data_IF_844314600526
#
_entry.id   IF_844314600526
#
_cell.length_a   1.000
_cell.length_b   1.000
_cell.length_c   1.000
_cell.angle_alpha   90.00
_cell.angle_beta   90.00
_cell.angle_gamma   90.00
#
_symmetry.space_group_name_H-M   'P 1'
#
loop_
_entity.id
_entity.type
_entity.pdbx_description
1 polymer ?
#
# COMPACT_ATOMS: atom_id res chain seq x y z
N UNK A 1 15.27 7.49 7.05
CA UNK A 1 14.89 6.48 6.52
C UNK A 1 14.54 7.08 4.83
N UNK A 2 15.15 5.89 4.16
CA UNK A 2 15.34 6.35 2.51
C UNK A 2 14.28 6.28 1.61
N UNK A 3 13.95 6.83 0.93
CA UNK A 3 12.44 6.29 -0.18
C UNK A 3 12.38 4.64 -0.55
N UNK A 4 13.71 4.22 -0.74
CA UNK A 4 13.37 2.50 -0.53
C UNK A 4 13.53 2.03 0.77
N UNK A 5 13.57 2.43 1.89
CA UNK A 5 13.68 2.00 2.92
C UNK A 5 11.88 1.48 3.17
N UNK A 6 11.22 2.73 2.98
CA UNK A 6 10.03 2.94 2.90
C UNK A 6 9.07 2.52 2.09
N UNK A 7 9.60 2.39 0.90
CA UNK A 7 8.84 1.29 -0.09
C UNK A 7 8.97 0.16 0.52
N UNK A 8 9.78 -0.82 0.64
CA UNK A 8 9.89 -2.13 1.63
C UNK A 8 9.20 -2.07 2.58
N UNK A 9 9.43 -1.33 3.15
CA UNK A 9 8.27 -1.34 4.71
C UNK A 9 6.37 -1.13 4.29
N UNK A 10 6.63 -0.38 3.47
CA UNK A 10 5.34 -0.37 2.79
C UNK A 10 4.71 -1.79 1.85
N UNK A 11 5.28 -2.45 1.52
CA UNK A 11 5.07 -3.67 0.74
C UNK A 11 5.18 -4.70 1.63
N UNK A 12 6.20 -4.82 2.67
CA UNK A 12 6.05 -6.20 3.67
C UNK A 12 5.00 -6.11 4.65
N UNK A 13 4.42 -4.38 4.90
CA UNK A 13 3.31 -4.62 5.42
C UNK A 13 2.26 -5.42 4.79
N UNK A 14 1.86 -4.43 3.28
CA UNK A 14 1.10 -5.39 2.57
C UNK A 14 0.93 -6.49 2.59
N UNK A 15 1.93 -7.77 2.34
CA UNK A 15 2.13 -8.84 2.30
C UNK A 15 1.69 -9.24 3.63
N UNK A 16 1.72 -9.06 4.57
CA UNK A 16 1.58 -9.53 5.85
C UNK A 16 -0.11 -9.24 5.81
N UNK A 17 -0.66 -8.25 5.69
CA UNK A 17 -1.97 -8.28 6.16
C UNK A 17 -3.20 -8.86 4.59
N UNK A 18 -2.17 -9.16 3.44
CA UNK A 18 -3.17 -9.72 2.63
C UNK A 18 -4.00 -11.09 2.81
N UNK A 19 -4.85 -11.23 1.99
CA UNK A 19 -5.60 -10.30 1.11
C UNK A 19 -5.98 -9.40 1.54
N UNK A 20 -5.91 -8.65 2.87
CA UNK A 20 -7.10 -7.23 3.13
C UNK A 20 -5.57 -6.35 2.41
N UNK A 21 -6.40 -5.00 2.16
CA UNK A 21 -6.12 -3.96 1.75
C UNK A 21 -6.45 -2.97 2.73
N UNK A 22 -5.75 -1.62 2.60
CA UNK A 22 -5.69 -0.41 3.30
C UNK A 22 -5.39 0.66 2.57
N UNK A 23 -6.64 2.02 3.10
CA UNK A 23 -6.26 3.03 2.13
C UNK A 23 -4.88 3.67 2.26
N UNK A 24 -4.62 4.74 1.99
CA UNK A 24 -3.35 5.48 2.10
C UNK A 24 -3.52 5.75 3.78
N UNK A 25 -4.35 6.72 3.78
CA UNK A 25 -4.45 7.32 5.44
C UNK A 25 -3.67 5.93 6.36
N UNK A 26 -4.75 4.94 6.13
CA UNK A 26 -4.86 3.78 7.32
C UNK A 26 -3.42 3.33 6.60
N UNK A 27 -2.67 3.19 5.91
CA UNK A 27 -1.00 3.05 5.98
C UNK A 27 -0.39 3.90 6.31
N UNK A 28 -0.20 5.28 6.24
CA UNK A 28 0.32 6.27 7.09
C UNK A 28 0.19 6.13 8.34
N UNK A 29 -1.10 5.88 9.21
CA UNK A 29 -1.11 5.42 10.37
C UNK A 29 -0.49 4.09 11.06
N UNK A 30 -0.93 3.37 10.35
CA UNK A 30 -0.21 1.83 10.88
C UNK A 30 1.53 2.11 10.47
N UNK A 31 2.11 2.52 9.38
CA UNK A 31 3.81 2.93 9.78
C UNK A 31 4.21 4.04 10.32
N UNK A 32 3.14 4.09 10.83
CA UNK A 32 3.84 5.61 11.75
C UNK A 32 4.51 7.11 10.84
N UNK A 33 4.05 7.35 9.46
CA UNK A 33 4.71 7.66 8.78
C UNK A 33 3.91 8.72 8.06
N UNK A 34 3.82 9.93 7.17
CA UNK A 34 2.93 10.75 6.80
C UNK A 34 2.31 10.44 5.34
N UNK A 35 1.29 10.77 5.29
CA UNK A 35 0.01 10.30 4.32
C UNK A 35 1.06 10.69 2.40
N UNK A 36 2.01 11.94 2.71
CA UNK A 36 2.73 12.48 1.58
C UNK A 36 3.63 11.10 1.29
N UNK A 37 4.36 10.37 2.64
CA UNK A 37 5.05 9.94 2.22
C UNK A 37 4.96 8.39 1.72
N UNK A 38 3.57 8.15 2.18
CA UNK A 38 3.11 6.48 2.01
C UNK A 38 2.34 7.14 0.39
N UNK A 39 1.63 8.04 -0.07
CA UNK A 39 1.65 8.27 -1.38
C UNK A 39 2.21 8.13 -2.23
N UNK A 40 3.69 8.41 -1.96
CA UNK A 40 4.86 8.50 -2.38
C UNK A 40 5.68 7.24 -3.06
N UNK A 41 5.73 6.60 -2.00
CA UNK A 41 6.17 4.81 -1.51
C UNK A 41 5.44 4.32 -2.72
N UNK A 42 3.62 4.22 -2.68
CA UNK A 42 2.66 3.70 -3.28
C UNK A 42 2.81 3.84 -4.84
N UNK A 43 3.22 5.19 -5.03
CA UNK A 43 3.60 5.82 -6.64
C UNK A 43 4.77 4.70 -7.29
N UNK A 44 5.99 4.40 -6.17
CA UNK A 44 6.74 4.18 -6.89
C UNK A 44 6.84 2.70 -7.05
N UNK A 45 6.18 2.03 -6.39
CA UNK A 45 5.45 0.61 -6.27
C UNK A 45 4.58 -0.06 -7.47
N UNK A 46 4.13 1.49 -7.28
CA UNK A 46 2.74 0.79 -8.62
C UNK A 46 3.65 0.88 -10.02
N UNK A 47 4.73 1.89 -10.15
CA UNK A 47 5.59 2.01 -11.65
C UNK A 47 6.40 0.66 -11.79
N UNK A 48 6.53 0.39 -10.61
CA UNK A 48 7.52 -1.23 -10.31
C UNK A 48 6.32 -2.16 -10.92
N UNK A 49 5.37 -2.02 -10.74
CA UNK A 49 4.10 -3.23 -10.94
C UNK A 49 4.11 -3.67 -9.95
N UNK A 50 4.25 -3.58 -8.57
CA UNK A 50 4.20 -4.40 -7.12
C UNK A 50 2.95 -4.02 -7.13
N UNK A 51 2.38 -3.15 -7.08
CA UNK A 51 1.15 -2.69 -6.55
C UNK A 51 0.22 -2.18 -7.76
N UNK A 52 -0.96 -2.20 -7.35
CA UNK A 52 -2.49 -1.77 -8.36
C UNK A 52 -3.16 -0.73 -7.32
N UNK A 53 -3.91 0.41 -8.25
CA UNK A 53 -4.68 1.18 -7.70
C UNK A 53 -6.13 0.21 -8.23
N UNK A 54 -6.56 -0.06 -6.97
CA UNK A 54 -7.84 -0.11 -7.21
C UNK A 54 -9.30 -0.11 -6.19
N UNK A 55 -10.61 -0.08 -6.59
CA UNK A 55 -11.03 0.24 -5.62
C UNK A 55 -11.91 -0.55 -5.03
N UNK A 56 -11.58 -0.99 -3.49
CA UNK A 56 -12.50 -1.58 -2.78
C UNK A 56 -12.66 -1.36 -1.27
N UNK A 57 -12.99 -2.25 -0.42
CA UNK A 57 -12.73 -1.59 0.88
C UNK A 57 -12.06 -1.45 1.89
N UNK A 58 -11.54 -0.43 2.46
CA UNK A 58 -10.73 -0.51 2.66
C UNK A 58 -10.45 -1.13 4.49
N UNK A 59 -9.71 -2.01 4.34
CA UNK A 59 -9.68 -3.01 5.66
C UNK A 59 -9.37 -2.15 7.19
N UNK A 60 -9.31 -0.95 7.55
CA UNK A 60 -8.54 0.26 8.53
C UNK A 60 -9.87 0.33 8.73
N UNK A 61 -10.46 1.05 7.75
CA UNK A 61 -11.36 2.31 8.18
C UNK A 61 -12.99 1.94 7.69
N UNK A 62 -13.09 1.05 7.03
CA UNK A 62 -13.82 0.20 6.14
C UNK A 62 -14.47 0.61 4.54
N UNK A 63 -13.93 1.91 4.40
CA UNK A 63 -15.04 2.81 3.30
C UNK A 63 -14.54 1.94 2.48
N UNK A 64 -15.20 2.17 1.18
CA UNK A 64 -14.80 2.07 -0.01
C UNK A 64 -14.19 2.95 -0.88
N UNK A 65 -13.25 3.02 -1.47
CA UNK A 65 -12.63 4.22 -1.92
C UNK A 65 -11.28 3.18 -3.13
N UNK A 66 -10.43 4.21 -3.43
CA UNK A 66 -9.55 3.89 -4.35
C UNK A 66 -7.80 3.70 -3.68
N UNK A 67 -7.77 2.22 -3.77
CA UNK A 67 -6.14 2.07 -2.44
C UNK A 67 -5.44 1.48 -3.62
N UNK A 68 -4.67 0.97 -2.74
CA UNK A 68 -3.43 0.03 -3.23
C UNK A 68 -3.32 -1.04 -2.92
N UNK A 69 -3.10 -2.19 -3.67
CA UNK A 69 -3.40 -3.36 -3.60
C UNK A 69 -2.03 -4.31 -4.25
N UNK A 70 -1.63 -5.23 -3.13
CA UNK A 70 -0.42 -6.55 -3.91
C UNK A 70 -0.98 -6.38 -5.28
N UNK A 71 0.03 -6.58 -6.46
CA UNK A 71 -0.20 -7.26 -7.77
C UNK A 71 -0.35 -8.80 -7.40
N UNK A 72 -1.51 -9.63 -7.46
CA UNK A 72 -1.36 -10.95 -7.58
C UNK A 72 -0.89 -11.45 -8.94
N UNK A 73 -0.43 -12.08 -9.07
CA UNK A 73 0.14 -12.55 -10.05
C UNK A 73 1.07 -13.70 -9.99
N UNK A 74 0.64 -13.49 -9.61
CA UNK A 74 1.67 -14.18 -10.83
C UNK A 74 2.42 -15.06 -10.31
N UNK A 75 2.71 -14.82 -10.53
CA UNK A 75 3.09 -15.31 -10.18
C UNK A 75 3.55 -15.85 -10.76
N UNK A 76 3.86 -15.49 -10.79
CA UNK A 76 4.60 -16.32 -11.39
C UNK A 76 5.01 -16.47 -11.15
#
# INVERSE_FOLDING_TARGET
>A
MTADDLRQRVLAFMRKVAPFAYCDACLALRLEVSLAEVTAALAGLAADAAVERTRRACYGCGRTLELSALREGRAG
#
